data_IF_141220934200
#
_entry.id   IF_141220934200
#
_cell.length_a   1.000
_cell.length_b   1.000
_cell.length_c   1.000
_cell.angle_alpha   90.00
_cell.angle_beta   90.00
_cell.angle_gamma   90.00
#
_symmetry.space_group_name_H-M   'P 1'
#
loop_
_entity.id
_entity.type
_entity.pdbx_description
1 polymer ?
#
# COMPACT_ATOMS: atom_id res chain seq x y z
N UNK A 1 -4.71 6.68 15.61
CA UNK A 1 -3.17 7.08 15.42
C UNK A 1 -2.74 6.49 14.17
N UNK A 2 -2.19 7.36 13.60
CA UNK A 2 -1.58 6.79 12.03
C UNK A 2 -0.27 6.35 12.31
N UNK A 3 0.15 5.13 11.56
CA UNK A 3 1.44 4.54 11.34
C UNK A 3 2.33 5.38 10.72
N UNK A 4 3.24 5.75 10.99
CA UNK A 4 4.30 6.06 11.05
C UNK A 4 5.45 5.49 9.79
N UNK A 5 5.69 6.71 8.53
CA UNK A 5 6.04 5.69 7.61
C UNK A 5 7.42 5.53 7.89
N UNK A 6 7.91 4.22 7.37
CA UNK A 6 9.71 3.48 7.74
C UNK A 6 9.73 2.85 6.52
N UNK A 7 10.63 2.42 6.46
CA UNK A 7 11.48 1.71 5.10
C UNK A 7 10.60 1.03 4.55
N UNK A 8 9.41 -0.04 5.47
CA UNK A 8 8.32 -1.47 5.19
C UNK A 8 7.39 -1.17 4.83
N UNK A 9 6.74 0.12 5.33
CA UNK A 9 5.28 0.08 5.37
C UNK A 9 4.87 1.17 4.22
N UNK A 10 5.57 1.55 3.47
CA UNK A 10 5.06 2.98 2.83
C UNK A 10 3.49 2.05 1.99
N UNK A 11 3.14 0.95 1.67
CA UNK A 11 1.97 1.06 1.17
C UNK A 11 1.12 1.28 1.88
N UNK A 12 0.78 0.28 3.06
CA UNK A 12 -0.13 0.91 4.36
C UNK A 12 -0.15 1.97 4.65
N UNK A 13 0.76 3.00 4.81
CA UNK A 13 1.37 4.44 4.88
C UNK A 13 0.33 5.26 4.28
N UNK A 14 0.67 4.70 2.83
CA UNK A 14 -0.23 5.75 1.33
C UNK A 14 -1.53 5.43 1.79
N UNK A 15 -2.12 4.17 2.20
CA UNK A 15 -3.33 4.31 1.69
C UNK A 15 -4.53 5.10 3.26
N UNK A 16 -3.94 4.50 4.30
CA UNK A 16 -4.11 5.71 5.38
C UNK A 16 -3.94 6.77 5.04
N UNK A 17 -3.02 7.65 4.87
CA UNK A 17 -3.12 9.11 4.32
C UNK A 17 -3.73 8.95 3.01
N UNK A 18 -4.20 8.79 1.82
CA UNK A 18 -5.20 8.58 0.73
C UNK A 18 -6.57 8.85 1.45
N UNK A 19 -7.12 7.74 2.63
CA UNK A 19 -8.53 7.81 3.12
C UNK A 19 -8.41 8.96 3.64
N UNK A 20 -7.37 9.63 4.55
CA UNK A 20 -7.62 10.56 5.47
C UNK A 20 -7.60 12.01 4.45
N UNK A 21 -6.51 11.79 3.45
CA UNK A 21 -6.98 13.14 2.49
C UNK A 21 -8.32 12.68 1.58
N UNK A 22 -8.82 12.35 1.54
CA UNK A 22 -10.31 12.16 0.89
C UNK A 22 -11.70 12.63 1.82
N UNK A 23 -11.24 12.12 3.09
CA UNK A 23 -11.78 12.65 3.91
C UNK A 23 -12.36 13.64 4.38
N UNK A 24 -10.92 14.73 4.38
CA UNK A 24 -10.92 15.85 4.34
C UNK A 24 -11.15 16.95 2.85
N UNK A 25 -11.20 16.67 1.67
CA UNK A 25 -11.16 16.99 0.23
C UNK A 25 -9.44 17.44 -0.05
N UNK A 26 -8.75 16.96 0.28
CA UNK A 26 -7.56 17.48 0.17
C UNK A 26 -6.92 16.16 -0.88
N UNK A 27 -6.79 15.34 -1.38
CA UNK A 27 -6.31 14.38 -2.30
C UNK A 27 -5.74 15.39 -3.73
N UNK A 28 -6.96 15.94 -3.87
CA UNK A 28 -6.44 16.60 -5.25
C UNK A 28 -5.02 17.47 -5.03
N UNK A 29 -4.71 17.85 -3.87
CA UNK A 29 -3.44 18.37 -3.55
C UNK A 29 -1.98 17.51 -4.21
N UNK A 30 -2.33 16.14 -3.62
CA UNK A 30 -0.91 15.36 -4.40
C UNK A 30 -1.35 14.62 -5.60
N UNK A 31 -2.42 14.47 -6.33
CA UNK A 31 -2.77 13.63 -7.48
C UNK A 31 -2.52 14.51 -8.48
N UNK A 32 -3.39 15.97 -8.38
CA UNK A 32 -3.61 16.94 -9.60
C UNK A 32 -2.80 17.55 -9.95
N UNK A 33 -2.41 18.36 -10.74
CA UNK A 33 -1.45 19.80 -11.35
C UNK A 33 -2.42 20.47 -10.11
N UNK A 34 -3.30 20.96 -9.61
CA UNK A 34 -3.45 22.53 -8.82
C UNK A 34 -2.60 23.49 -9.08
N UNK A 35 -2.55 23.91 -9.86
CA UNK A 35 -1.93 25.30 -9.87
C UNK A 35 -2.16 26.57 -8.79
N UNK A 36 -1.61 26.96 -8.21
CA UNK A 36 -1.30 27.78 -6.95
C UNK A 36 -2.68 28.96 -7.96
N UNK A 37 -3.59 29.38 -7.11
CA UNK A 37 -4.19 30.71 -7.35
C UNK A 37 -3.29 31.99 -7.65
N UNK A 38 -3.60 33.27 -8.45
CA UNK A 38 -2.68 34.28 -7.94
C UNK A 38 -3.18 34.92 -6.58
N UNK A 39 -1.75 34.81 -6.03
CA UNK A 39 -1.46 35.85 -4.72
C UNK A 39 -2.68 36.80 -4.76
N UNK A 40 -2.72 37.44 -5.68
CA UNK A 40 -3.35 39.36 -5.89
C UNK A 40 -4.54 39.21 -7.01
N UNK A 41 -5.98 39.82 -6.45
CA UNK A 41 -6.39 39.79 -7.29
C UNK A 41 -6.55 40.88 -8.38
N UNK A 42 -7.47 40.62 -9.44
CA UNK A 42 -7.14 41.48 -10.82
C UNK A 42 -8.14 42.77 -10.62
N UNK A 43 -8.10 43.68 -11.03
CA UNK A 43 -8.92 45.02 -11.73
C UNK A 43 -9.49 44.54 -12.44
N UNK A 44 -10.37 45.37 -13.31
CA UNK A 44 -11.12 45.67 -14.87
C UNK A 44 -10.69 45.21 -15.77
N UNK A 45 -9.22 46.37 -15.57
CA UNK A 45 -8.29 46.22 -16.40
C UNK A 45 -6.84 45.23 -16.65
N UNK A 46 -7.64 43.77 -15.96
CA UNK A 46 -6.65 42.58 -15.86
C UNK A 46 -5.41 42.83 -15.30
N UNK A 47 -4.97 43.98 -14.48
CA UNK A 47 -3.88 44.62 -13.72
C UNK A 47 -4.07 43.69 -12.50
N UNK A 48 -3.01 43.40 -11.98
CA UNK A 48 -2.82 43.01 -10.36
C UNK A 48 -2.83 44.09 -9.59
N UNK A 49 -3.43 43.85 -8.39
CA UNK A 49 -4.03 44.84 -7.53
C UNK A 49 -3.10 44.30 -6.49
N UNK A 50 -3.35 45.24 -5.30
CA UNK A 50 -2.53 45.05 -4.18
C UNK A 50 -3.27 44.44 -2.77
N UNK A 51 -4.41 43.97 -3.32
CA UNK A 51 -6.02 43.13 -2.53
C UNK A 51 -5.40 41.83 -2.71
N UNK A 52 -5.11 40.66 -1.43
CA UNK A 52 -4.62 39.55 -1.53
C UNK A 52 -5.99 38.91 -2.07
N UNK A 53 -5.79 38.02 -2.80
CA UNK A 53 -6.65 37.02 -3.19
C UNK A 53 -7.51 36.02 -2.51
N UNK A 54 -8.36 35.59 -1.61
CA UNK A 54 -9.24 34.65 -0.94
C UNK A 54 -8.82 33.35 -1.14
N UNK A 55 -8.64 33.09 -2.94
CA UNK A 55 -8.60 31.97 -3.05
C UNK A 55 -7.01 31.15 -2.78
N UNK A 56 -6.09 32.40 -3.32
CA UNK A 56 -4.96 31.77 -2.82
C UNK A 56 -4.65 31.43 -0.88
N UNK A 57 -5.29 32.33 -0.46
CA UNK A 57 -5.10 32.20 1.04
C UNK A 57 -5.74 30.85 1.61
N UNK A 58 -6.72 30.51 1.04
CA UNK A 58 -7.51 29.39 1.23
C UNK A 58 -6.17 28.32 0.64
N UNK A 59 -6.14 28.31 -0.62
CA UNK A 59 -5.31 27.34 -0.72
C UNK A 59 -3.88 26.85 -0.14
N UNK A 60 -3.05 27.99 0.07
CA UNK A 60 -1.96 28.42 0.92
C UNK A 60 -2.12 27.53 2.16
N UNK A 61 -3.40 27.56 2.87
CA UNK A 61 -3.50 27.25 4.05
C UNK A 61 -3.74 25.71 4.41
N UNK A 62 -4.40 25.28 3.20
CA UNK A 62 -4.66 23.87 3.12
C UNK A 62 -3.21 23.33 2.54
N UNK A 63 -2.29 23.59 1.55
CA UNK A 63 -1.05 23.24 1.62
C UNK A 63 -0.04 23.49 2.65
N UNK A 64 -0.39 24.33 3.34
CA UNK A 64 0.65 23.95 4.58
C UNK A 64 0.21 23.33 5.39
N UNK A 65 -1.46 22.94 5.80
CA UNK A 65 -1.44 21.72 6.15
C UNK A 65 -1.24 20.22 5.84
N UNK A 66 -1.34 20.19 4.48
CA UNK A 66 -1.19 19.37 4.00
C UNK A 66 0.41 18.57 4.37
N UNK A 67 1.39 20.10 4.27
CA UNK A 67 2.45 19.93 4.56
C UNK A 67 2.59 19.36 5.86
N UNK A 68 2.35 19.78 6.86
CA UNK A 68 2.16 19.55 8.11
C UNK A 68 1.71 18.37 8.21
N UNK A 69 0.50 18.22 8.04
CA UNK A 69 0.13 16.50 8.61
C UNK A 69 1.06 15.49 7.63
N UNK A 70 1.93 15.22 6.73
CA UNK A 70 2.69 14.38 6.01
C UNK A 70 3.88 14.76 7.36
N UNK A 71 4.45 15.94 7.35
CA UNK A 71 5.31 15.31 8.07
C UNK A 71 5.28 14.45 9.62
N UNK A 72 4.24 15.39 10.35
CA UNK A 72 3.65 14.24 10.93
C UNK A 72 3.69 12.78 11.31
N UNK A 73 3.47 12.28 10.08
CA UNK A 73 3.46 10.66 10.10
C UNK A 73 4.49 10.38 9.41
N UNK A 74 5.64 11.17 9.57
CA UNK A 74 6.80 10.73 8.74
C UNK A 74 8.13 10.10 10.59
N UNK A 75 8.39 8.91 10.05
CA UNK A 75 9.41 8.77 11.38
C UNK A 75 10.94 9.67 10.74
N UNK A 76 11.57 9.77 12.09
CA UNK A 76 13.10 10.25 11.87
C UNK A 76 13.85 10.34 10.94
N UNK A 77 13.87 8.81 10.76
CA UNK A 77 14.70 8.62 9.35
C UNK A 77 14.44 9.12 8.25
N UNK A 78 13.05 8.85 7.66
CA UNK A 78 12.08 9.52 6.48
C UNK A 78 12.67 10.88 6.70
N UNK A 79 12.18 11.53 7.42
CA UNK A 79 11.83 13.42 8.11
C UNK A 79 13.11 13.65 7.40
N UNK A 80 14.94 12.78 7.90
CA UNK A 80 15.97 13.21 6.79
C UNK A 80 15.91 13.75 5.48
N UNK A 81 15.15 12.80 4.62
CA UNK A 81 14.72 12.78 3.16
C UNK A 81 14.41 14.08 2.92
N UNK A 82 13.16 15.16 3.52
CA UNK A 82 12.86 16.03 3.14
C UNK A 82 13.00 17.20 3.69
N UNK A 83 13.83 17.38 4.23
CA UNK A 83 14.29 18.06 5.12
C UNK A 83 14.73 19.50 3.78
N UNK A 84 14.66 20.86 4.43
CA UNK A 84 14.20 22.05 2.80
C UNK A 84 13.52 21.71 2.26
N UNK A 85 12.10 21.19 2.14
CA UNK A 85 11.21 21.32 1.43
C UNK A 85 9.98 21.84 2.04
N UNK A 86 9.22 22.79 1.05
CA UNK A 86 8.45 23.43 1.79
C UNK A 86 6.73 22.93 1.18
N UNK A 87 6.65 22.18 0.51
CA UNK A 87 5.38 22.21 0.17
C UNK A 87 5.34 20.57 0.45
N UNK A 88 4.14 20.19 0.65
CA UNK A 88 3.24 19.01 1.17
C UNK A 88 3.46 17.73 -0.32
N UNK A 89 2.53 18.79 -1.37
CA UNK A 89 2.98 17.79 -2.81
C UNK A 89 4.33 17.51 -3.15
N UNK A 90 5.67 18.15 -3.13
CA UNK A 90 6.62 18.31 -3.55
C UNK A 90 7.26 16.83 -2.31
N UNK A 91 6.71 16.69 -0.88
CA UNK A 91 7.19 15.71 -0.06
C UNK A 91 6.54 14.55 -0.57
N UNK A 92 5.44 14.31 -1.23
CA UNK A 92 4.52 13.54 -1.49
C UNK A 92 5.25 12.71 -2.94
N UNK A 93 5.85 13.15 -3.44
CA UNK A 93 6.24 13.05 -5.06
C UNK A 93 7.38 12.20 -4.40
N UNK A 94 8.53 13.09 -3.67
CA UNK A 94 9.56 12.58 -3.52
C UNK A 94 9.61 11.26 -2.61
N UNK A 95 8.00 10.58 -1.91
CA UNK A 95 8.06 9.80 -0.55
C UNK A 95 7.83 8.67 -1.67
N UNK A 96 6.79 8.92 -3.00
CA UNK A 96 6.15 8.07 -4.26
C UNK A 96 7.83 7.85 -4.62
N UNK A 97 8.14 8.50 -5.43
CA UNK A 97 9.27 8.12 -6.37
C UNK A 97 10.22 7.39 -5.66
N UNK A 98 10.67 7.55 -3.79
CA UNK A 98 11.64 6.56 -3.59
C UNK A 98 11.12 5.20 -3.00
N UNK A 99 9.65 5.15 -3.00
CA UNK A 99 9.56 3.75 -1.83
C UNK A 99 8.82 2.85 -2.61
N UNK A 100 7.78 3.50 -3.45
CA UNK A 100 7.17 3.00 -4.42
C UNK A 100 7.64 1.61 -5.34
N UNK A 101 9.05 1.75 -6.00
CA UNK A 101 9.93 0.76 -6.59
C UNK A 101 10.22 -0.26 -5.62
N UNK A 102 10.59 0.35 -4.62
CA UNK A 102 11.28 -0.54 -3.35
C UNK A 102 9.72 -1.76 -2.86
N UNK A 103 8.86 -1.39 -2.90
CA UNK A 103 7.39 -1.84 -2.56
C UNK A 103 6.73 -2.97 -3.15
N UNK A 104 7.31 -2.12 -4.72
CA UNK A 104 6.32 -3.22 -5.99
C UNK A 104 7.63 -4.68 -6.02
N UNK A 105 9.10 -4.27 -5.81
CA UNK A 105 9.97 -4.99 -5.86
C UNK A 105 9.95 -6.08 -4.72
N UNK A 106 9.88 -5.91 -3.33
CA UNK A 106 9.28 -6.34 -2.41
C UNK A 106 8.24 -7.34 -2.37
N UNK A 107 6.73 -7.07 -3.49
CA UNK A 107 5.43 -7.81 -3.35
C UNK A 107 5.99 -8.65 -4.36
N UNK A 108 6.74 -8.41 -5.00
CA UNK A 108 7.14 -9.36 -6.70
C UNK A 108 7.71 -10.44 -5.71
N UNK A 109 8.79 -10.17 -4.96
CA UNK A 109 9.93 -11.07 -4.43
C UNK A 109 8.76 -12.14 -3.25
N UNK A 110 7.62 -11.86 -2.70
CA UNK A 110 6.66 -12.47 -1.73
C UNK A 110 6.14 -13.16 -2.73
N UNK A 111 5.85 -12.78 -3.54
CA UNK A 111 4.54 -14.06 -4.61
C UNK A 111 5.77 -15.15 -5.18
N UNK A 112 6.57 -14.19 -5.77
CA UNK A 112 7.67 -15.56 -6.45
C UNK A 112 8.32 -16.34 -5.15
N UNK A 113 7.99 -16.37 -3.85
CA UNK A 113 8.25 -17.13 -3.06
C UNK A 113 7.12 -17.69 -2.46
N UNK A 114 6.22 -17.11 -2.97
CA UNK A 114 4.70 -17.70 -2.47
C UNK A 114 4.60 -19.51 -4.02
N UNK A 115 5.20 -18.38 -5.13
CA UNK A 115 5.12 -19.34 -6.75
C UNK A 115 5.82 -20.81 -6.18
N UNK A 116 6.91 -20.52 -6.00
CA UNK A 116 7.85 -21.08 -5.81
C UNK A 116 7.86 -22.26 -4.69
N UNK A 117 7.14 -22.30 -3.75
CA UNK A 117 6.88 -22.91 -2.50
C UNK A 117 6.26 -24.14 -2.88
N UNK A 118 7.83 -25.61 -2.42
CA UNK A 118 7.20 -26.78 -2.41
C UNK A 118 6.93 -27.39 -0.97
N UNK A 119 6.83 -28.50 -0.86
CA UNK A 119 6.12 -28.81 0.57
C UNK A 119 7.56 -30.08 0.67
N UNK A 120 7.78 -30.26 -0.53
CA UNK A 120 9.48 -31.24 -0.30
C UNK A 120 9.47 -32.30 0.99
N UNK A 121 10.35 -32.99 1.82
CA UNK A 121 10.20 -33.62 2.83
C UNK A 121 9.73 -33.04 3.86
N UNK A 122 9.27 -31.73 4.24
CA UNK A 122 8.46 -31.07 5.07
C UNK A 122 7.60 -31.62 5.40
N UNK A 123 6.75 -31.72 6.59
CA UNK A 123 5.63 -31.90 7.36
C UNK A 123 4.51 -30.80 6.56
N UNK A 124 2.87 -31.60 6.68
CA UNK A 124 2.26 -30.52 6.29
C UNK A 124 1.60 -29.31 7.05
N UNK A 125 1.74 -29.56 8.05
CA UNK A 125 1.93 -28.32 9.60
C UNK A 125 2.60 -27.25 9.13
N UNK A 126 3.67 -27.44 8.65
CA UNK A 126 5.02 -26.74 8.38
C UNK A 126 5.09 -26.38 7.02
N UNK A 127 4.69 -26.55 6.33
CA UNK A 127 4.25 -26.24 5.05
C UNK A 127 3.03 -25.34 4.68
N UNK A 128 1.60 -25.56 5.69
CA UNK A 128 1.20 -24.74 5.65
C UNK A 128 1.74 -23.38 6.52
N UNK A 129 2.23 -23.93 7.39
CA UNK A 129 2.76 -22.79 8.18
C UNK A 129 3.55 -21.63 7.01
N UNK A 130 4.36 -22.58 6.61
CA UNK A 130 4.95 -21.29 5.62
C UNK A 130 4.65 -20.41 4.50
N UNK A 131 3.06 -21.10 4.06
CA UNK A 131 1.90 -20.49 2.99
C UNK A 131 1.75 -19.68 4.02
N UNK A 132 1.12 -19.89 5.19
CA UNK A 132 0.29 -18.42 5.99
C UNK A 132 1.15 -17.53 6.09
N UNK A 133 2.04 -17.60 6.36
CA UNK A 133 3.41 -16.36 6.59
C UNK A 133 3.71 -15.62 5.81
N UNK A 134 3.80 -16.39 4.17
CA UNK A 134 4.03 -15.33 3.06
C UNK A 134 2.69 -14.58 2.88
N UNK A 135 1.50 -15.57 2.77
CA UNK A 135 0.02 -14.82 2.73
C UNK A 135 -0.09 -13.26 3.82
N UNK A 136 0.13 -13.44 4.77
CA UNK A 136 0.19 -12.45 5.82
C UNK A 136 1.33 -11.26 5.80
N UNK A 137 2.34 -11.72 4.95
CA UNK A 137 3.39 -10.69 4.83
C UNK A 137 2.66 -10.05 3.73
N UNK A 138 1.88 -10.77 2.83
CA UNK A 138 1.68 -9.93 1.61
C UNK A 138 0.11 -8.84 1.84
N UNK A 139 -0.34 -9.46 2.46
CA UNK A 139 -2.01 -8.86 3.48
C UNK A 139 -1.15 -7.65 4.36
N UNK A 140 -0.01 -7.37 5.01
CA UNK A 140 0.38 -6.08 5.59
C UNK A 140 0.84 -5.25 4.20
N UNK A 141 1.31 -5.66 3.06
CA UNK A 141 1.57 -4.91 2.09
C UNK A 141 0.00 -4.28 0.85
N UNK A 142 -0.80 -4.58 1.78
CA UNK A 142 -2.04 -4.34 1.25
C UNK A 142 -2.35 -4.95 -0.11
N UNK A 143 -1.89 -6.45 0.05
CA UNK A 143 -2.30 -7.05 -1.35
C UNK A 143 -2.80 -8.26 -0.34
N UNK A 144 -4.12 -8.27 -1.32
CA UNK A 144 -5.10 -8.98 -1.46
C UNK A 144 -4.84 -10.39 -2.40
N UNK A 145 -4.50 -11.61 -1.76
CA UNK A 145 -4.15 -12.67 -2.33
C UNK A 145 -5.38 -13.49 -2.44
N UNK A 146 -6.49 -13.92 -2.82
CA UNK A 146 -7.54 -15.00 -2.94
C UNK A 146 -6.91 -15.79 -2.47
N UNK A 147 -8.06 -16.43 -1.35
CA UNK A 147 -8.18 -17.41 -0.82
C UNK A 147 -8.42 -18.76 -1.66
N UNK A 148 -9.03 -18.60 -3.16
CA UNK A 148 -9.06 -19.67 -4.24
C UNK A 148 -7.68 -19.94 -4.68
N UNK A 149 -7.21 -18.26 -5.16
CA UNK A 149 -5.56 -18.77 -5.55
C UNK A 149 -4.87 -19.04 -4.76
N UNK A 150 -4.76 -18.70 -3.56
CA UNK A 150 -3.51 -19.41 -2.23
C UNK A 150 -4.02 -20.81 -2.05
N UNK A 151 -5.32 -21.40 -2.10
CA UNK A 151 -5.51 -22.73 -1.85
C UNK A 151 -4.91 -23.57 -3.39
N UNK A 152 -5.23 -23.16 -4.33
CA UNK A 152 -4.35 -23.42 -6.42
C UNK A 152 -3.26 -23.85 -5.70
N UNK A 153 -2.31 -22.43 -5.46
CA UNK A 153 -1.30 -22.70 -5.48
C UNK A 153 -0.78 -23.56 -4.12
N UNK A 154 -1.52 -23.84 -3.46
CA UNK A 154 -1.19 -24.40 -1.92
C UNK A 154 -0.81 -25.95 -2.74
N UNK A 155 -1.99 -26.43 -3.97
CA UNK A 155 -2.30 -27.99 -3.96
C UNK A 155 -1.42 -28.03 -5.01
N UNK A 156 -0.80 -27.24 -5.93
CA UNK A 156 -0.08 -27.12 -7.18
C UNK A 156 1.59 -27.42 -6.02
N UNK A 157 1.53 -27.60 -5.27
CA UNK A 157 2.88 -27.13 -4.17
C UNK A 157 3.12 -28.81 -3.99
N UNK A 158 1.90 -29.31 -3.59
CA UNK A 158 2.25 -30.72 -3.01
C UNK A 158 2.38 -31.53 -4.10
N UNK A 159 3.69 -32.79 -3.95
CA UNK A 159 3.79 -33.76 -4.00
C UNK A 159 3.25 -34.56 -4.47
N UNK A 160 3.18 -35.66 -5.97
CA UNK A 160 2.22 -36.20 -6.62
C UNK A 160 1.72 -37.51 -5.47
N UNK A 161 2.06 -37.88 -4.16
CA UNK A 161 1.45 -38.49 -3.44
C UNK A 161 0.01 -38.16 -2.67
N UNK A 162 0.12 -36.81 -3.03
CA UNK A 162 -1.54 -36.32 -2.69
C UNK A 162 -2.05 -36.06 -3.74
N UNK A 163 -1.94 -36.48 -4.82
CA UNK A 163 -2.68 -35.87 -6.04
C UNK A 163 -4.17 -36.50 -5.89
N UNK A 164 -4.21 -37.64 -5.65
CA UNK A 164 -5.63 -38.18 -5.12
C UNK A 164 -6.78 -37.36 -4.60
N UNK A 165 -5.90 -36.23 -3.10
CA UNK A 165 -6.73 -35.67 -2.59
C UNK A 165 -7.11 -34.00 -3.46
N UNK A 166 -6.25 -33.64 -4.22
CA UNK A 166 -6.22 -32.53 -4.74
C UNK A 166 -7.18 -32.32 -6.13
N UNK A 167 -7.36 -33.79 -6.23
CA UNK A 167 -8.58 -33.73 -7.30
C UNK A 167 -10.02 -33.85 -6.44
N UNK A 168 -9.78 -34.96 -5.25
CA UNK A 168 -10.79 -34.48 -4.17
C UNK A 168 -11.19 -33.37 -3.75
N UNK A 169 -10.26 -32.51 -3.73
CA UNK A 169 -10.86 -30.79 -3.45
C UNK A 169 -10.94 -30.23 -4.27
N UNK A 170 -11.03 -30.20 -5.34
CA UNK A 170 -10.68 -29.23 -6.52
C UNK A 170 -11.88 -29.67 -7.27
N UNK A 171 -12.59 -30.91 -6.90
CA UNK A 171 -14.18 -31.53 -7.60
C UNK A 171 -15.30 -31.03 -6.83
N UNK A 172 -14.92 -30.60 -5.53
CA UNK A 172 -15.53 -29.95 -4.57
C UNK A 172 -16.70 -28.53 -4.99
N UNK A 173 -17.99 -27.99 -4.61
CA UNK A 173 -18.38 -26.87 -5.18
C UNK A 173 -17.99 -26.17 -3.81
N UNK A 174 -17.75 -26.58 -2.41
CA UNK A 174 -16.99 -25.66 -1.57
C UNK A 174 -16.04 -24.46 -1.52
N UNK A 175 -16.01 -23.91 -0.37
CA UNK A 175 -15.07 -22.95 -0.70
C UNK A 175 -14.13 -23.75 0.59
N UNK A 176 -13.38 -24.04 -0.17
CA UNK A 176 -11.72 -24.92 1.35
C UNK A 176 -11.23 -24.03 1.62
N UNK A 177 -10.90 -24.13 3.12
CA UNK A 177 -9.97 -23.20 3.76
C UNK A 177 -9.13 -23.34 3.50
N UNK A 178 -7.66 -23.09 3.92
CA UNK A 178 -6.39 -23.36 4.51
C UNK A 178 -6.47 -24.02 5.82
N UNK A 179 -7.43 -23.84 6.63
CA UNK A 179 -7.17 -24.39 7.54
C UNK A 179 -8.14 -26.01 7.67
N UNK A 180 -8.95 -26.05 6.63
CA UNK A 180 -9.71 -27.13 6.46
C UNK A 180 -8.35 -28.22 5.68
N UNK A 181 -7.61 -27.68 5.05
CA UNK A 181 -7.05 -28.66 4.12
C UNK A 181 -5.82 -29.08 4.93
N UNK A 182 -5.61 -28.13 6.06
CA UNK A 182 -4.51 -29.12 7.70
C UNK A 182 -5.16 -29.94 8.37
N UNK A 183 -6.37 -30.17 8.23
CA UNK A 183 -7.11 -31.05 8.91
C UNK A 183 -7.41 -32.25 8.19
N UNK A 184 -7.22 -32.45 6.81
CA UNK A 184 -7.37 -33.79 6.27
C UNK A 184 -6.34 -34.79 6.43
N UNK A 185 -6.56 -35.15 7.51
CA UNK A 185 -5.51 -36.76 8.24
C UNK A 185 -5.76 -37.28 6.77
N UNK A 186 -4.55 -37.75 6.35
CA UNK A 186 -3.84 -38.83 5.36
C UNK A 186 -3.34 -40.81 6.14
#
# INVERSE_FOLDING_TARGET
MTVKLDYNNYLVWRHQIEVILEAYSMINFIEENLEAPNPFLKDSSRNYTTEANPEYIRWRNREQALFTFINFTLSPSILAFIVGQKSGRRVWKILEKRFASVSWSHILSLRNELMSLKKGLESMNTFFQWIKEIHDKLGVVVVCVDQEELIHLALEALPQEYDACCSAIQTRNDVVTLEELNTVKY
#
